data_IF_969178436292
#
_entry.id   IF_969178436292
#
_cell.length_a   1.000
_cell.length_b   1.000
_cell.length_c   1.000
_cell.angle_alpha   90.00
_cell.angle_beta   90.00
_cell.angle_gamma   90.00
#
_symmetry.space_group_name_H-M   'P 1'
#
loop_
_entity.id
_entity.type
_entity.pdbx_description
1 polymer ?
#
# COMPACT_ATOMS: atom_id res chain seq x y z
N UNK A 1 -11.74 15.86 5.90
CA UNK A 1 -10.66 15.37 5.44
C UNK A 1 -10.51 14.65 4.19
N UNK A 2 -10.52 14.95 2.78
CA UNK A 2 -10.99 14.56 2.18
C UNK A 2 -9.80 14.56 0.87
N UNK A 3 -8.69 15.63 1.17
CA UNK A 3 -7.95 16.48 0.41
C UNK A 3 -6.67 15.99 0.39
N UNK A 4 -6.00 15.32 1.19
CA UNK A 4 -4.44 14.83 1.20
C UNK A 4 -4.00 14.33 0.64
N UNK A 5 -4.69 12.93 -0.18
CA UNK A 5 -4.16 12.12 -1.11
C UNK A 5 -5.06 11.89 -2.10
N UNK A 6 -4.20 13.14 -3.34
CA UNK A 6 -5.59 12.72 -4.89
C UNK A 6 -5.51 11.64 -5.52
N UNK A 7 -5.32 10.20 -4.95
CA UNK A 7 -5.37 8.88 -4.85
C UNK A 7 -6.86 8.77 -5.01
N UNK A 8 -7.00 7.55 -6.08
CA UNK A 8 -9.20 7.23 -5.87
C UNK A 8 -8.21 6.11 -4.17
N UNK A 9 -8.38 6.72 -3.33
CA UNK A 9 -8.10 5.69 -2.08
C UNK A 9 -9.60 5.02 -1.94
N UNK A 10 -10.78 5.30 -2.58
CA UNK A 10 -12.18 4.38 -2.36
C UNK A 10 -11.68 3.09 -3.24
N UNK A 11 -10.98 3.00 -3.95
CA UNK A 11 -10.48 1.38 -4.73
C UNK A 11 -8.78 0.66 -3.14
N UNK A 12 -8.65 1.78 -2.39
CA UNK A 12 -7.51 0.95 -1.65
C UNK A 12 -8.07 0.43 -0.51
N UNK A 13 -7.93 -0.74 -0.49
CA UNK A 13 -8.07 -1.78 0.39
C UNK A 13 -6.73 -1.99 1.49
N UNK A 14 -7.60 -1.62 3.16
CA UNK A 14 -6.54 -1.87 3.84
C UNK A 14 -6.33 -2.64 4.71
N UNK A 15 -5.44 -3.62 4.72
CA UNK A 15 -5.83 -5.31 5.70
C UNK A 15 -4.60 -5.31 7.05
N UNK A 16 -4.96 -5.36 8.18
CA UNK A 16 -4.47 -5.47 8.96
C UNK A 16 -5.06 -6.24 10.38
N UNK A 17 -5.55 -7.69 9.68
CA UNK A 17 -5.73 -8.53 10.34
C UNK A 17 -4.80 -9.32 10.20
N UNK A 18 -4.85 -10.75 10.99
CA UNK A 18 -4.16 -11.53 11.19
C UNK A 18 -2.86 -12.55 10.19
N UNK A 19 -4.17 -12.42 8.90
CA UNK A 19 -3.40 -12.83 7.91
C UNK A 19 -2.55 -11.42 7.37
N UNK A 20 -2.66 -10.38 7.29
CA UNK A 20 -2.01 -9.56 6.94
C UNK A 20 -0.69 -9.45 7.53
N UNK A 21 -0.91 -9.41 9.20
CA UNK A 21 0.71 -9.96 9.40
C UNK A 21 1.49 -10.74 9.19
N UNK A 22 0.99 -11.97 9.34
CA UNK A 22 1.97 -13.35 8.92
C UNK A 22 2.60 -12.99 8.07
N UNK A 23 1.57 -12.41 6.54
CA UNK A 23 2.29 -12.32 5.10
C UNK A 23 2.84 -11.71 5.64
N UNK A 24 3.13 -10.20 5.74
CA UNK A 24 4.24 -9.66 6.03
C UNK A 24 5.00 -10.01 7.05
N UNK A 25 5.25 -10.69 8.03
CA UNK A 25 6.02 -11.33 8.82
C UNK A 25 6.41 -12.50 7.55
N UNK A 26 5.72 -13.04 6.95
CA UNK A 26 6.73 -14.27 6.10
C UNK A 26 7.63 -13.42 5.01
N UNK A 27 7.54 -12.21 4.66
CA UNK A 27 8.24 -11.08 3.20
C UNK A 27 8.85 -10.64 4.31
N UNK A 28 9.46 -10.48 5.45
CA UNK A 28 10.12 -9.64 6.30
C UNK A 28 10.09 -8.68 6.31
N UNK A 29 8.56 -7.62 6.48
CA UNK A 29 8.28 -6.45 5.76
C UNK A 29 7.53 -6.14 6.86
N UNK A 30 7.38 -4.57 6.96
CA UNK A 30 6.24 -3.72 7.51
C UNK A 30 5.32 -3.57 7.27
N UNK A 31 4.99 -3.65 6.40
CA UNK A 31 3.73 -3.15 5.23
C UNK A 31 4.54 -3.62 3.40
N UNK A 32 3.59 -3.82 2.89
CA UNK A 32 3.25 -4.30 1.69
C UNK A 32 2.29 -4.24 0.66
N UNK A 33 2.27 -4.00 -0.68
CA UNK A 33 1.23 -3.50 -1.57
C UNK A 33 1.07 -4.46 -2.76
N UNK A 34 0.02 -4.48 -2.76
CA UNK A 34 -0.22 -5.98 -4.28
C UNK A 34 -1.57 -5.21 -5.06
N UNK A 35 -1.46 -4.90 -5.79
CA UNK A 35 -2.20 -4.16 -6.54
C UNK A 35 -2.97 -2.84 -5.69
N UNK A 36 -4.48 -3.04 -5.36
CA UNK A 36 -4.79 -2.02 -4.79
C UNK A 36 -4.94 -2.37 -3.13
N UNK A 37 -4.66 -3.51 -2.55
CA UNK A 37 -4.58 -3.77 -1.67
C UNK A 37 -2.81 -3.35 -0.70
N UNK A 38 -3.64 -3.14 0.14
CA UNK A 38 -1.98 -2.54 1.14
C UNK A 38 -1.83 -3.71 2.38
N UNK A 39 -1.38 -4.38 2.92
CA UNK A 39 -0.98 -5.09 4.06
C UNK A 39 0.14 -4.72 4.97
N UNK A 40 -0.51 -4.15 6.14
CA UNK A 40 0.42 -3.93 7.58
C UNK A 40 0.78 -5.48 8.34
N UNK A 41 2.02 -4.82 8.97
CA UNK A 41 2.08 -5.79 9.87
C UNK A 41 1.42 -5.28 11.05
N UNK A 42 1.76 -6.03 11.96
CA UNK A 42 1.50 -6.00 13.06
C UNK A 42 1.77 -4.42 14.26
N UNK A 43 1.20 -4.01 14.65
CA UNK A 43 1.81 -2.63 15.28
C UNK A 43 2.10 -1.32 14.30
N UNK A 44 2.23 -1.77 12.92
CA UNK A 44 2.59 -0.35 11.93
C UNK A 44 1.59 -0.13 11.36
N UNK A 45 0.32 -0.49 11.45
CA UNK A 45 -0.49 0.21 10.99
C UNK A 45 -1.85 1.08 12.26
N UNK A 46 -1.10 2.47 12.28
CA UNK A 46 -1.63 3.33 12.87
C UNK A 46 -1.90 4.90 12.35
N UNK A 47 -3.04 5.18 11.68
CA UNK A 47 -3.43 6.24 10.98
C UNK A 47 -4.08 7.58 12.46
N UNK A 48 -3.27 7.22 13.82
CA UNK A 48 -3.17 8.33 14.37
C UNK A 48 -1.99 8.68 14.74
N UNK A 49 -1.00 7.70 14.83
CA UNK A 49 0.49 8.25 14.23
C UNK A 49 0.83 8.67 13.49
N UNK A 50 1.41 9.94 13.38
CA UNK A 50 2.50 10.49 12.47
C UNK A 50 2.96 9.68 11.77
N UNK A 51 4.02 8.50 12.04
CA UNK A 51 4.49 7.80 11.35
C UNK A 51 3.91 6.67 10.65
N UNK A 52 2.68 6.50 11.39
CA UNK A 52 1.57 5.00 10.72
C UNK A 52 1.23 6.14 9.68
N UNK A 53 0.72 7.26 9.47
CA UNK A 53 0.38 7.83 8.66
C UNK A 53 1.54 7.97 7.18
N UNK A 54 2.31 8.48 7.89
CA UNK A 54 3.24 8.44 6.65
C UNK A 54 3.50 6.94 5.87
N UNK A 55 3.78 5.87 6.82
CA UNK A 55 4.10 4.74 6.00
C UNK A 55 2.34 4.13 5.18
N UNK A 56 1.56 5.05 5.87
CA UNK A 56 0.36 4.26 5.21
C UNK A 56 0.61 5.30 3.41
N UNK A 57 0.62 6.48 3.50
CA UNK A 57 0.88 7.46 2.54
C UNK A 57 2.21 7.02 1.41
N UNK A 58 2.93 6.15 2.21
CA UNK A 58 3.95 5.14 0.94
C UNK A 58 3.51 4.32 0.58
N UNK A 59 3.05 3.27 1.11
CA UNK A 59 2.26 2.56 0.77
C UNK A 59 1.29 3.09 -0.52
N UNK A 60 0.40 3.40 0.01
CA UNK A 60 -1.32 4.00 -1.56
C UNK A 60 -0.05 4.59 -2.47
N UNK A 61 1.11 5.27 -2.23
CA UNK A 61 1.98 5.56 -3.63
C UNK A 61 2.36 4.54 -4.54
N UNK A 62 2.94 3.50 -4.01
CA UNK A 62 3.15 2.23 -4.50
C UNK A 62 1.80 1.53 -5.39
N UNK A 63 0.35 1.99 -4.83
CA UNK A 63 -1.04 1.34 -5.39
C UNK A 63 -1.23 2.10 -6.81
N UNK A 64 -0.51 3.40 -6.59
CA UNK A 64 -0.74 4.26 -7.92
C UNK A 64 -0.03 3.90 -8.63
N UNK A 65 1.28 4.09 -8.73
CA UNK A 65 3.02 3.56 -9.47
C UNK A 65 3.13 2.50 -10.29
N UNK A 66 1.90 1.39 -9.48
CA UNK A 66 1.99 -0.54 -9.90
C UNK A 66 0.71 0.12 -11.47
N UNK A 67 -0.01 1.26 -11.19
CA UNK A 67 -1.05 0.99 -12.20
C UNK A 67 -0.04 1.95 -13.49
N UNK A 68 0.58 2.59 -13.45
CA UNK A 68 1.74 3.64 -13.91
C UNK A 68 2.97 2.42 -14.84
N UNK A 69 2.86 1.87 -14.32
CA UNK A 69 3.91 0.79 -14.28
C UNK A 69 3.89 -0.24 -15.65
N UNK A 70 2.52 -0.34 -15.88
CA UNK A 70 1.77 -1.16 -16.95
C UNK A 70 1.82 -0.60 -18.82
N UNK A 71 3.13 0.48 -18.67
CA UNK A 71 3.74 0.71 -19.98
C UNK A 71 5.10 0.78 -20.00
N UNK A 72 5.56 -0.09 -20.51
CA UNK A 72 6.79 0.12 -21.21
C UNK A 72 7.05 -1.33 -21.81
N UNK A 73 6.47 -2.32 -22.35
CA UNK A 73 6.89 -3.60 -23.10
C UNK A 73 5.88 -3.43 -24.32
N UNK A 74 6.29 -2.45 -25.82
CA UNK A 74 5.35 -2.83 -26.56
C UNK A 74 6.20 -1.43 -27.57
N UNK A 75 6.73 -2.21 -28.58
CA UNK A 75 7.22 -3.47 -28.86
C UNK A 75 9.17 -2.96 -29.92
N UNK A 76 9.85 -4.28 -29.62
CA UNK A 76 10.69 -4.65 -31.02
C UNK A 76 9.98 -5.69 -32.17
N UNK A 77 10.88 -4.62 -33.25
CA UNK A 77 11.59 -5.20 -34.42
C UNK A 77 13.00 -4.91 -33.84
#
# INVERSE_FOLDING_TARGET
MEGQMGADLSKVRIHNDDTAHQMSKNLNAQAFTVGHDVYFNRGFYNPTSQEGMHLLAHEVTHTLQQKGVKKKSNGKP
#
